data_IF_542327641348
#
_entry.id   IF_542327641348
#
_cell.length_a   1.000
_cell.length_b   1.000
_cell.length_c   1.000
_cell.angle_alpha   90.00
_cell.angle_beta   90.00
_cell.angle_gamma   90.00
#
_symmetry.space_group_name_H-M   'P 1'
#
loop_
_entity.id
_entity.type
_entity.pdbx_description
1 polymer ?
#
# COMPACT_ATOMS: atom_id res chain seq x y z
N UNK A 1 -14.83 7.47 33.26
CA UNK A 1 -14.75 6.20 31.86
C UNK A 1 -15.58 4.91 32.75
N UNK A 2 -16.14 4.22 31.92
CA UNK A 2 -16.85 2.86 33.12
C UNK A 2 -16.08 1.55 33.28
N UNK A 3 -16.25 0.91 33.96
CA UNK A 3 -15.40 -0.07 33.97
C UNK A 3 -14.79 -1.08 32.74
N UNK A 4 -16.05 -0.62 31.87
CA UNK A 4 -16.24 -1.84 30.90
C UNK A 4 -15.01 -1.34 29.92
N UNK A 5 -15.61 0.41 29.87
CA UNK A 5 -14.66 0.71 28.80
C UNK A 5 -13.02 1.07 29.39
N UNK A 6 -12.66 0.99 30.57
CA UNK A 6 -11.28 0.66 31.26
C UNK A 6 -10.59 -0.52 30.92
N UNK A 7 -11.86 -1.61 31.06
CA UNK A 7 -11.54 -3.60 30.49
C UNK A 7 -11.02 -3.28 28.86
N UNK A 8 -11.65 -2.74 28.40
CA UNK A 8 -11.60 -2.74 26.55
C UNK A 8 -10.11 -2.25 26.51
N UNK A 9 -10.04 -0.26 26.90
CA UNK A 9 -8.50 -0.24 26.57
C UNK A 9 -7.42 -0.71 27.09
N UNK A 10 -7.38 -1.56 28.31
CA UNK A 10 -6.74 -2.30 28.63
C UNK A 10 -6.27 -3.60 27.83
N UNK A 11 -7.71 -4.36 27.22
CA UNK A 11 -7.57 -5.12 26.41
C UNK A 11 -6.95 -4.59 24.92
N UNK A 12 -6.98 -3.61 24.52
CA UNK A 12 -6.18 -2.46 23.28
C UNK A 12 -5.09 -2.62 23.23
N UNK A 13 -4.74 -2.14 24.51
CA UNK A 13 -3.23 -1.76 24.83
C UNK A 13 -2.40 -3.13 24.94
N UNK A 14 -3.05 -4.32 25.34
CA UNK A 14 -2.05 -5.54 25.24
C UNK A 14 -1.94 -6.10 23.72
N UNK A 15 -2.79 -5.90 22.91
CA UNK A 15 -2.43 -6.41 21.66
C UNK A 15 -1.32 -5.86 21.03
N UNK A 16 -0.72 -4.63 20.44
CA UNK A 16 0.65 -4.84 20.04
C UNK A 16 1.65 -4.95 21.17
N UNK A 17 1.31 -4.80 22.19
CA UNK A 17 2.55 -5.43 23.51
C UNK A 17 3.11 -6.84 23.14
N UNK A 18 2.19 -7.71 22.88
CA UNK A 18 1.94 -9.19 22.56
C UNK A 18 3.04 -9.77 21.50
N UNK A 19 2.49 -8.65 20.46
CA UNK A 19 2.82 -8.93 18.93
C UNK A 19 4.76 -8.31 19.21
N UNK A 20 4.98 -6.98 19.85
CA UNK A 20 6.26 -6.59 19.95
C UNK A 20 7.30 -7.39 20.75
N UNK A 21 6.43 -7.98 21.54
CA UNK A 21 7.23 -8.89 22.91
C UNK A 21 7.72 -10.18 21.88
N UNK A 22 6.59 -11.12 21.93
CA UNK A 22 7.31 -12.10 20.49
C UNK A 22 7.89 -11.93 19.31
N UNK A 23 7.91 -10.79 19.04
CA UNK A 23 8.95 -10.01 17.50
C UNK A 23 10.30 -10.11 18.21
N UNK A 24 10.62 -8.99 19.61
CA UNK A 24 11.19 -8.95 20.29
C UNK A 24 12.30 -9.90 20.44
N UNK A 25 11.56 -10.96 20.79
CA UNK A 25 12.27 -12.19 21.50
C UNK A 25 12.68 -12.86 20.91
N UNK A 26 12.23 -13.13 19.87
CA UNK A 26 12.35 -13.87 18.30
C UNK A 26 13.49 -13.48 17.58
N UNK A 27 13.50 -12.14 17.53
CA UNK A 27 14.81 -11.37 16.92
C UNK A 27 16.11 -11.47 17.47
N UNK A 28 16.04 -11.31 18.76
CA UNK A 28 16.83 -11.43 19.96
C UNK A 28 17.54 -12.83 20.41
N UNK A 29 17.06 -13.80 20.11
CA UNK A 29 16.98 -15.14 19.92
C UNK A 29 17.41 -15.74 19.06
N UNK A 30 17.17 -15.25 17.43
CA UNK A 30 17.63 -15.52 16.41
C UNK A 30 19.38 -15.24 16.55
N UNK A 31 19.45 -13.39 16.98
CA UNK A 31 20.73 -13.25 16.92
C UNK A 31 21.70 -13.59 17.81
N UNK A 32 21.27 -14.40 19.17
CA UNK A 32 22.00 -15.26 20.53
C UNK A 32 22.55 -16.33 19.55
N UNK A 33 21.38 -17.28 18.96
CA UNK A 33 21.76 -18.30 17.86
C UNK A 33 22.89 -18.35 16.99
N UNK A 34 22.81 -16.98 16.12
CA UNK A 34 23.66 -16.92 15.16
C UNK A 34 25.17 -16.77 16.09
N UNK A 35 25.29 -15.72 17.06
CA UNK A 35 26.53 -15.76 17.47
C UNK A 35 26.69 -17.24 18.15
N UNK A 36 26.22 -17.43 18.52
CA UNK A 36 26.59 -19.23 18.93
C UNK A 36 26.94 -20.37 17.84
N UNK A 37 26.32 -20.15 17.08
CA UNK A 37 26.98 -20.86 16.02
C UNK A 37 28.14 -20.44 15.24
N UNK A 38 28.48 -19.13 15.46
CA UNK A 38 29.70 -18.74 14.53
C UNK A 38 30.83 -18.22 15.71
N UNK A 39 30.29 -18.44 17.27
CA UNK A 39 31.50 -18.44 17.91
C UNK A 39 33.05 -18.54 17.80
N UNK A 40 32.94 -19.72 17.06
CA UNK A 40 34.36 -19.85 16.95
C UNK A 40 35.41 -19.71 15.80
N UNK A 41 34.67 -18.58 14.87
CA UNK A 41 35.02 -17.98 13.90
C UNK A 41 36.23 -17.07 15.18
N UNK A 42 37.61 -16.89 14.14
CA UNK A 42 38.27 -16.30 14.56
C UNK A 42 38.12 -14.59 14.34
N UNK A 43 37.39 -14.06 13.16
CA UNK A 43 36.81 -12.75 13.44
C UNK A 43 35.62 -12.50 14.15
N UNK A 44 35.31 -13.01 15.16
CA UNK A 44 34.73 -12.08 16.50
C UNK A 44 34.95 -11.70 17.36
N UNK A 45 36.84 -11.68 17.94
CA UNK A 45 37.15 -11.15 19.00
C UNK A 45 36.91 -11.54 20.14
N UNK A 46 36.73 -10.65 20.89
CA UNK A 46 35.78 -10.41 22.09
C UNK A 46 34.23 -10.19 22.69
N UNK A 47 33.77 -10.41 21.29
CA UNK A 47 32.56 -10.19 20.95
C UNK A 47 31.11 -11.53 21.97
N UNK A 48 30.22 -11.29 23.09
CA UNK A 48 30.04 -12.06 23.97
C UNK A 48 28.34 -11.83 23.71
N UNK A 49 27.38 -13.30 24.58
CA UNK A 49 26.51 -13.04 23.90
C UNK A 49 25.68 -11.80 24.29
N UNK A 50 26.06 -10.73 25.18
CA UNK A 50 25.34 -9.71 25.60
C UNK A 50 25.43 -9.01 24.42
N UNK A 51 26.14 -8.73 23.28
CA UNK A 51 26.64 -8.00 22.19
C UNK A 51 25.27 -8.58 21.41
N UNK A 52 25.51 -9.87 21.52
CA UNK A 52 23.96 -10.41 20.41
C UNK A 52 22.68 -10.20 20.88
N UNK A 53 22.70 -10.55 22.20
CA UNK A 53 21.26 -9.96 22.41
C UNK A 53 21.33 -8.28 21.98
N UNK A 54 21.96 -7.16 22.07
CA UNK A 54 22.19 -5.84 21.84
C UNK A 54 22.00 -5.70 20.54
N UNK A 55 23.01 -6.42 19.72
CA UNK A 55 22.53 -6.40 18.09
C UNK A 55 20.64 -7.18 17.63
N UNK A 56 20.47 -7.66 18.36
CA UNK A 56 19.43 -8.14 18.34
C UNK A 56 18.29 -7.29 18.74
N UNK A 57 18.26 -6.44 19.16
CA UNK A 57 17.73 -5.27 19.94
C UNK A 57 17.58 -4.59 19.34
N UNK A 58 18.75 -3.79 18.75
CA UNK A 58 18.84 -2.68 17.79
C UNK A 58 18.31 -2.85 15.98
N UNK A 59 18.50 -4.72 15.71
CA UNK A 59 17.25 -5.02 14.59
C UNK A 59 15.95 -4.64 14.83
N UNK A 60 15.75 -5.00 16.32
CA UNK A 60 13.77 -4.64 16.47
C UNK A 60 13.95 -3.35 16.89
N UNK A 61 15.05 -2.26 17.06
CA UNK A 61 14.59 -1.38 16.83
C UNK A 61 14.59 -0.69 15.57
N UNK A 62 15.64 -1.15 15.03
CA UNK A 62 15.48 -0.09 13.46
C UNK A 62 14.47 -0.94 12.75
N UNK A 63 13.82 -2.01 12.62
CA UNK A 63 12.71 -2.38 12.38
C UNK A 63 11.01 -1.24 12.63
N UNK A 64 11.65 -1.09 13.92
CA UNK A 64 10.49 0.27 13.78
C UNK A 64 10.61 1.63 13.56
N UNK A 65 11.78 1.92 12.73
CA UNK A 65 12.22 3.56 12.22
C UNK A 65 13.22 3.90 13.22
N UNK A 66 13.77 3.09 14.39
CA UNK A 66 14.70 3.52 15.09
C UNK A 66 16.40 3.81 14.47
N UNK A 67 17.32 3.46 15.10
CA UNK A 67 18.26 3.66 14.93
C UNK A 67 19.37 2.62 15.51
N UNK A 68 20.20 2.14 14.64
CA UNK A 68 20.98 0.52 14.99
C UNK A 68 22.69 1.17 14.76
N UNK A 69 23.22 2.12 15.77
CA UNK A 69 24.87 1.41 15.88
C UNK A 69 25.13 0.43 15.97
N UNK A 70 26.57 0.07 14.48
CA UNK A 70 27.56 -0.92 14.64
C UNK A 70 29.01 -0.54 14.47
N UNK A 71 29.27 -0.23 15.23
CA UNK A 71 30.74 0.06 16.24
C UNK A 71 30.56 1.74 15.50
N UNK A 72 30.97 2.73 14.70
CA UNK A 72 30.99 3.70 14.62
C UNK A 72 30.15 4.01 13.79
N UNK A 73 29.37 3.16 13.20
CA UNK A 73 28.25 3.49 11.97
C UNK A 73 26.91 3.52 12.77
N UNK A 74 26.26 5.03 12.79
CA UNK A 74 24.95 4.67 12.24
C UNK A 74 23.84 4.10 11.35
N UNK A 75 23.09 3.10 11.29
CA UNK A 75 22.08 2.52 10.30
C UNK A 75 20.51 2.85 10.96
N UNK A 76 20.23 3.50 9.87
CA UNK A 76 19.25 3.94 9.64
C UNK A 76 18.65 2.84 8.73
N UNK A 77 18.46 2.06 7.96
CA UNK A 77 17.80 1.62 6.79
C UNK A 77 16.77 0.59 7.33
N UNK A 78 15.38 0.77 7.67
CA UNK A 78 14.32 0.17 7.83
C UNK A 78 14.27 -1.08 7.26
N UNK A 79 14.16 -2.85 7.83
CA UNK A 79 14.36 -4.20 7.05
C UNK A 79 13.12 -4.26 7.01
N UNK A 80 12.07 -3.72 5.74
CA UNK A 80 10.53 -3.72 5.81
C UNK A 80 10.05 -4.82 5.93
N UNK A 81 10.90 -5.91 5.88
CA UNK A 81 10.15 -7.41 5.67
C UNK A 81 9.90 -7.40 7.19
N UNK A 82 10.29 -7.45 8.36
CA UNK A 82 10.07 -7.39 9.69
C UNK A 82 8.92 -6.27 9.59
N UNK A 83 9.18 -5.51 9.47
CA UNK A 83 8.05 -4.18 9.72
C UNK A 83 6.67 -4.55 9.77
N UNK A 84 7.03 -4.92 8.09
CA UNK A 84 5.41 -5.41 7.34
C UNK A 84 5.17 -6.33 7.86
N UNK A 85 5.66 -7.43 8.25
CA UNK A 85 5.34 -8.71 9.41
C UNK A 85 4.89 -8.40 10.54
N UNK A 86 5.50 -7.31 11.30
CA UNK A 86 4.83 -6.62 12.57
C UNK A 86 3.40 -6.13 12.59
N UNK A 87 3.38 -4.99 11.12
CA UNK A 87 2.49 -4.57 11.23
C UNK A 87 1.11 -5.69 10.92
N UNK A 88 1.33 -6.50 10.09
CA UNK A 88 0.54 -7.48 9.55
C UNK A 88 -0.11 -8.09 10.60
N UNK A 89 0.91 -8.79 11.92
CA UNK A 89 0.27 -9.47 13.41
C UNK A 89 -0.42 -8.38 14.38
N UNK A 90 0.24 -6.95 13.90
CA UNK A 90 -0.51 -6.31 14.44
C UNK A 90 -2.18 -6.03 14.44
N UNK A 91 -1.90 -6.41 13.02
CA UNK A 91 -3.87 -5.61 12.09
C UNK A 91 -3.99 -6.77 12.37
N UNK A 92 -3.50 -8.10 12.32
CA UNK A 92 -4.51 -9.54 12.23
C UNK A 92 -4.84 -9.42 14.09
N UNK A 93 -4.29 -9.02 14.60
CA UNK A 93 -4.89 -8.83 16.27
C UNK A 93 -5.82 -8.15 17.02
N UNK A 94 -5.88 -7.17 16.10
CA UNK A 94 -6.96 -5.52 16.26
C UNK A 94 -8.38 -6.22 15.14
N UNK A 95 -7.89 -7.25 14.62
CA UNK A 95 -9.64 -7.92 13.77
C UNK A 95 -9.91 -8.70 14.72
N UNK A 96 -9.22 -9.09 15.40
CA UNK A 96 -9.49 -10.27 16.14
C UNK A 96 -10.18 -9.83 17.26
N UNK A 97 -9.77 -8.59 17.87
CA UNK A 97 -10.28 -8.24 19.18
C UNK A 97 -11.27 -7.10 18.87
N UNK A 98 -11.29 -6.50 17.78
CA UNK A 98 -12.35 -5.16 17.76
C UNK A 98 -11.64 -4.05 18.42
N UNK A 99 -11.71 -2.84 17.77
CA UNK A 99 -11.59 -1.69 18.37
C UNK A 99 -12.38 -0.70 17.86
N UNK A 100 -13.13 -0.20 19.04
CA UNK A 100 -13.78 1.18 18.63
C UNK A 100 -14.28 2.11 18.49
N UNK A 101 -13.21 2.19 19.64
CA UNK A 101 -13.04 3.74 20.45
C UNK A 101 -11.48 4.17 20.08
N UNK A 102 -11.92 5.78 20.31
CA UNK A 102 -10.26 6.43 20.57
C UNK A 102 -9.48 6.55 21.59
N UNK A 103 -10.43 5.89 22.64
CA UNK A 103 -9.53 5.47 23.73
C UNK A 103 -8.66 4.82 24.06
N UNK A 104 -9.45 3.60 23.68
CA UNK A 104 -8.39 2.14 22.93
C UNK A 104 -7.64 2.51 22.32
N UNK A 105 -7.64 3.16 20.92
CA UNK A 105 -6.49 3.83 20.15
C UNK A 105 -5.23 4.34 20.88
N UNK A 106 -5.26 5.62 21.57
CA UNK A 106 -4.80 5.63 22.13
C UNK A 106 -3.78 5.34 22.98
N UNK A 107 -4.24 4.50 24.05
CA UNK A 107 -3.93 2.88 24.61
C UNK A 107 -2.99 2.01 24.41
N UNK A 108 -3.68 1.80 22.98
CA UNK A 108 -2.74 0.55 22.42
C UNK A 108 -1.25 1.77 21.40
N UNK A 109 -1.27 2.54 21.00
CA UNK A 109 -0.22 3.50 20.38
C UNK A 109 0.97 4.00 21.76
N UNK A 110 0.15 4.12 23.15
CA UNK A 110 1.24 4.42 23.90
C UNK A 110 1.52 3.42 24.42
N UNK A 111 1.21 2.27 24.82
CA UNK A 111 1.54 1.15 25.20
C UNK A 111 3.03 0.28 23.97
N UNK A 112 2.61 0.38 22.88
CA UNK A 112 3.78 0.01 21.89
C UNK A 112 5.03 1.22 21.91
N UNK A 113 5.08 2.41 22.53
CA UNK A 113 5.93 3.09 22.57
C UNK A 113 6.11 3.16 24.18
N UNK A 114 5.35 2.42 24.87
CA UNK A 114 6.05 2.24 25.90
C UNK A 114 7.07 0.86 26.26
N UNK A 115 6.64 0.09 25.70
CA UNK A 115 7.20 -0.71 25.67
C UNK A 115 8.50 -1.06 24.95
N UNK A 116 8.41 -0.37 23.22
CA UNK A 116 9.81 -0.57 22.69
C UNK A 116 10.62 0.77 23.49
N UNK A 117 10.47 1.39 24.19
CA UNK A 117 11.14 2.37 24.58
C UNK A 117 11.64 1.88 25.74
N UNK A 118 10.91 1.25 26.29
CA UNK A 118 11.57 0.71 27.89
C UNK A 118 12.51 -0.61 27.57
N UNK A 119 12.25 -1.72 26.50
CA UNK A 119 13.08 -2.20 25.81
C UNK A 119 14.49 -1.52 25.23
N UNK A 120 14.14 -0.38 24.59
CA UNK A 120 15.44 0.59 24.09
C UNK A 120 16.32 0.65 25.12
N UNK A 121 15.52 1.13 25.95
CA UNK A 121 16.35 2.07 27.33
C UNK A 121 17.38 0.86 28.32
N UNK A 122 16.80 -0.41 28.48
CA UNK A 122 17.13 -1.33 29.39
C UNK A 122 18.49 -1.87 28.20
N UNK A 123 18.46 -2.35 26.62
CA UNK A 123 19.16 -2.82 25.78
C UNK A 123 20.59 -2.07 25.38
N UNK A 124 20.13 -0.63 24.93
CA UNK A 124 21.27 -0.04 24.27
C UNK A 124 21.24 2.09 24.94
N UNK A 125 22.40 1.71 25.18
CA UNK A 125 22.45 3.94 24.95
C UNK A 125 22.38 4.36 23.42
N UNK A 126 21.78 5.85 23.43
CA UNK A 126 21.90 6.63 21.90
C UNK A 126 19.99 7.07 21.39
N UNK A 127 20.11 8.20 20.51
CA UNK A 127 18.74 8.30 20.54
C UNK A 127 17.85 7.17 19.64
N UNK A 128 18.36 6.27 18.96
CA UNK A 128 17.49 5.10 17.92
C UNK A 128 16.18 4.96 18.65
N UNK A 129 16.56 4.86 20.29
CA UNK A 129 15.17 4.34 20.92
C UNK A 129 14.24 5.00 20.75
N UNK A 130 14.24 6.18 20.67
CA UNK A 130 13.17 7.21 20.74
C UNK A 130 12.17 7.14 19.36
N UNK A 131 13.49 7.02 18.62
CA UNK A 131 12.58 7.05 17.19
C UNK A 131 12.08 5.65 16.56
N UNK A 132 12.46 4.48 17.80
CA UNK A 132 12.07 3.25 17.66
C UNK A 132 10.70 3.33 18.33
N UNK A 133 10.48 3.85 19.40
CA UNK A 133 9.17 4.00 19.88
C UNK A 133 8.19 5.00 19.61
N UNK A 134 8.28 6.19 18.64
CA UNK A 134 7.38 6.54 17.54
C UNK A 134 7.09 5.69 16.78
N UNK A 135 7.85 5.03 16.10
CA UNK A 135 7.63 4.06 14.84
C UNK A 135 6.89 3.27 15.43
N UNK A 136 7.06 2.34 16.58
CA UNK A 136 6.14 1.76 16.70
C UNK A 136 4.40 1.73 17.00
N UNK A 137 4.62 3.11 17.53
CA UNK A 137 3.45 3.68 18.10
C UNK A 137 2.46 4.16 16.66
N UNK A 138 3.30 4.67 15.56
CA UNK A 138 2.80 4.98 14.52
C UNK A 138 2.32 3.95 13.57
N UNK A 139 3.19 2.50 13.51
CA UNK A 139 2.99 1.27 13.12
C UNK A 139 1.73 0.67 13.25
N UNK A 140 1.40 1.05 14.97
CA UNK A 140 -0.02 0.44 15.94
C UNK A 140 -1.05 1.36 15.32
N UNK A 141 -0.89 2.88 15.51
CA UNK A 141 -2.06 3.12 14.17
C UNK A 141 -2.60 3.25 13.21
N UNK A 142 -1.41 2.85 12.82
CA UNK A 142 -1.82 2.32 11.20
C UNK A 142 -2.24 1.14 10.91
N UNK A 143 -1.86 0.24 11.15
CA UNK A 143 -2.81 -1.40 12.01
C UNK A 143 -4.31 -1.16 12.35
N UNK A 144 -4.44 -0.08 13.11
CA UNK A 144 -5.64 -0.28 13.85
C UNK A 144 -6.58 0.60 13.09
N UNK A 145 -5.84 1.37 12.23
CA UNK A 145 -6.61 2.73 11.23
C UNK A 145 -7.11 1.26 9.89
N UNK A 146 -6.47 0.92 9.97
CA UNK A 146 -6.48 -0.39 8.99
C UNK A 146 -7.59 -0.90 9.11
N UNK A 147 -7.35 -1.99 10.28
CA UNK A 147 -8.43 -2.76 10.98
C UNK A 147 -9.94 -2.15 10.87
N UNK A 148 -10.10 -0.41 11.65
CA UNK A 148 -11.56 -0.51 11.57
C UNK A 148 -12.07 0.29 9.96
N UNK A 149 -10.97 0.84 9.01
CA UNK A 149 -11.36 0.58 7.99
C UNK A 149 -12.17 -0.23 7.33
N UNK A 150 -11.95 -1.64 8.00
CA UNK A 150 -12.27 -3.25 7.27
C UNK A 150 -13.56 -3.33 8.27
N UNK A 151 -13.82 -2.82 9.38
CA UNK A 151 -14.82 -3.64 10.41
C UNK A 151 -15.68 -2.69 10.26
N UNK A 152 -15.80 -1.13 9.98
CA UNK A 152 -16.49 -0.02 10.06
C UNK A 152 -16.16 1.42 8.94
N UNK A 153 -16.71 0.81 7.79
CA UNK A 153 -16.31 1.92 6.83
C UNK A 153 -16.90 3.47 7.22
N UNK A 154 -16.06 4.48 7.23
CA UNK A 154 -16.84 5.88 7.72
C UNK A 154 -17.46 6.53 6.81
N UNK A 155 -18.81 7.15 6.95
CA UNK A 155 -19.13 7.75 6.15
C UNK A 155 -18.54 9.11 5.84
N UNK A 156 -18.88 9.46 4.79
CA UNK A 156 -18.14 10.96 4.05
C UNK A 156 -18.01 10.93 2.56
N UNK A 157 -17.97 12.60 2.50
CA UNK A 157 -17.57 12.43 0.98
C UNK A 157 -15.86 12.54 0.52
N UNK A 158 -14.86 12.70 1.69
CA UNK A 158 -13.79 11.89 1.30
C UNK A 158 -12.97 10.41 1.89
N UNK A 159 -14.35 10.08 2.22
CA UNK A 159 -14.05 8.82 2.34
C UNK A 159 -14.40 8.01 0.90
N UNK A 160 -15.81 8.67 0.27
CA UNK A 160 -15.93 8.19 -1.13
C UNK A 160 -14.62 8.49 -2.13
N UNK A 161 -14.04 9.39 -1.86
CA UNK A 161 -13.27 9.45 -3.40
C UNK A 161 -11.76 8.64 -2.51
N UNK A 162 -11.47 8.58 -1.26
CA UNK A 162 -10.37 7.46 -0.89
C UNK A 162 -10.72 5.99 -1.31
N UNK A 163 -11.80 5.71 -1.40
CA UNK A 163 -12.35 4.35 -1.73
C UNK A 163 -12.06 4.41 -3.55
N UNK A 164 -12.72 4.83 -3.98
CA UNK A 164 -12.54 5.77 -5.45
C UNK A 164 -11.20 5.45 -6.06
N UNK A 165 -10.26 6.13 -5.27
CA UNK A 165 -9.00 6.34 -5.56
C UNK A 165 -8.03 4.49 -5.40
N UNK A 166 -8.38 4.09 -4.39
CA UNK A 166 -8.20 2.98 -4.16
C UNK A 166 -8.45 2.20 -5.26
N UNK A 167 -9.90 2.14 -5.53
CA UNK A 167 -9.52 1.09 -7.03
C UNK A 167 -9.54 1.21 -7.95
N UNK A 168 -8.92 2.50 -8.73
CA UNK A 168 -8.27 2.99 -9.53
C UNK A 168 -6.79 2.40 -9.06
N UNK A 169 -6.15 2.84 -8.17
CA UNK A 169 -4.84 2.98 -8.05
C UNK A 169 -4.79 1.15 -7.68
N UNK A 170 -5.44 0.33 -7.26
CA UNK A 170 -4.51 -0.49 -6.88
C UNK A 170 -4.35 -1.60 -7.76
N UNK A 171 -4.67 -1.93 -9.21
CA UNK A 171 -4.26 -2.46 -10.14
C UNK A 171 -2.82 -1.88 -10.71
N UNK A 172 -2.70 -1.01 -10.50
CA UNK A 172 -1.86 -0.12 -11.00
C UNK A 172 -0.72 -0.25 -10.11
N UNK A 173 -0.81 -0.56 -9.25
CA UNK A 173 0.53 -0.66 -7.75
C UNK A 173 0.34 -2.04 -7.46
N UNK A 174 -0.13 -2.57 -7.96
CA UNK A 174 0.04 -4.51 -8.44
C UNK A 174 0.55 -4.28 -9.57
N UNK A 175 0.48 -3.89 -10.60
CA UNK A 175 0.86 -4.13 -11.61
C UNK A 175 2.51 -3.70 -11.60
N UNK A 176 2.67 -2.80 -11.32
CA UNK A 176 4.18 -2.08 -10.87
C UNK A 176 5.04 -2.97 -9.86
N UNK A 177 4.17 -3.39 -8.60
CA UNK A 177 4.97 -4.34 -8.20
C UNK A 177 5.31 -5.52 -8.71
N UNK A 178 4.25 -6.35 -9.51
CA UNK A 178 4.64 -7.69 -10.64
C UNK A 178 5.97 -7.18 -11.21
N UNK A 179 5.83 -6.17 -11.72
CA UNK A 179 6.85 -5.52 -12.71
C UNK A 179 8.45 -5.56 -12.20
N UNK A 180 8.35 -4.83 -10.74
CA UNK A 180 9.48 -4.69 -10.00
C UNK A 180 10.03 -5.86 -9.76
N UNK A 181 9.15 -6.85 -9.04
CA UNK A 181 9.55 -8.50 -8.52
C UNK A 181 10.22 -9.20 -9.90
N UNK A 182 9.32 -9.05 -11.25
CA UNK A 182 9.99 -9.92 -12.23
C UNK A 182 11.70 -8.90 -12.89
N UNK A 183 11.63 -8.07 -12.39
CA UNK A 183 12.97 -6.87 -13.43
C UNK A 183 14.31 -7.56 -12.26
N UNK A 184 13.74 -7.79 -10.69
CA UNK A 184 14.32 -7.60 -9.52
C UNK A 184 15.20 -9.35 -9.81
N UNK A 185 13.85 -9.88 -9.92
CA UNK A 185 14.64 -11.96 -10.66
C UNK A 185 15.09 -11.77 -11.92
N UNK A 186 15.12 -11.06 -12.82
CA UNK A 186 16.23 -10.79 -14.12
C UNK A 186 17.72 -10.19 -13.57
N UNK A 187 17.27 -9.50 -12.84
CA UNK A 187 18.86 -8.89 -12.49
C UNK A 187 19.12 -9.67 -11.51
N UNK A 188 18.53 -10.59 -10.30
CA UNK A 188 19.65 -11.36 -9.54
C UNK A 188 20.22 -12.59 -10.87
N UNK A 189 19.44 -13.08 -11.56
CA UNK A 189 19.78 -14.06 -12.45
C UNK A 189 20.89 -14.04 -13.47
N UNK A 190 20.79 -12.13 -13.77
CA UNK A 190 22.08 -11.33 -14.90
C UNK A 190 22.75 -11.35 -14.10
N UNK A 191 22.90 -10.81 -12.72
CA UNK A 191 24.10 -10.44 -11.89
C UNK A 191 24.83 -11.86 -11.17
N UNK A 192 24.15 -13.33 -11.62
CA UNK A 192 24.67 -14.51 -10.92
C UNK A 192 26.09 -14.26 -10.13
N UNK A 193 26.66 -14.57 -11.49
CA UNK A 193 28.31 -14.50 -11.01
C UNK A 193 28.40 -13.42 -9.87
N UNK A 194 28.55 -12.14 -10.51
CA UNK A 194 28.94 -11.30 -9.48
C UNK A 194 28.86 -11.36 -7.85
N UNK A 195 27.72 -11.84 -8.14
CA UNK A 195 26.81 -12.14 -6.71
C UNK A 195 27.33 -13.31 -5.96
N UNK A 196 28.14 -14.37 -6.99
CA UNK A 196 28.90 -15.21 -6.40
C UNK A 196 30.27 -14.90 -6.24
N UNK A 197 30.57 -14.00 -6.98
CA UNK A 197 32.07 -13.52 -6.86
C UNK A 197 31.98 -12.60 -5.32
N UNK A 198 31.10 -11.84 -4.53
CA UNK A 198 31.00 -10.72 -3.55
C UNK A 198 30.63 -11.89 -2.17
N UNK A 199 30.25 -12.99 -2.48
CA UNK A 199 29.43 -14.10 -1.73
C UNK A 199 30.67 -15.03 -1.46
N UNK A 200 31.81 -14.98 -2.25
CA UNK A 200 33.18 -15.56 -2.17
C UNK A 200 34.18 -14.82 -1.40
N UNK A 201 33.88 -13.55 -1.16
CA UNK A 201 35.10 -12.48 -0.68
C UNK A 201 34.51 -12.59 1.27
N UNK A 202 33.52 -13.37 1.46
CA UNK A 202 33.11 -13.82 2.58
C UNK A 202 33.76 -15.06 3.22
N UNK A 203 34.92 -15.32 4.41
CA UNK A 203 35.39 -16.74 4.74
C UNK A 203 34.15 -16.92 5.71
N UNK A 204 33.28 -18.03 5.07
CA UNK A 204 31.63 -17.72 5.95
C UNK A 204 31.18 -19.61 5.89
N UNK A 205 31.30 -20.09 6.74
CA UNK A 205 30.75 -21.40 6.82
C UNK A 205 29.02 -21.20 6.37
N UNK A 206 28.09 -22.58 6.45
CA UNK A 206 26.73 -22.70 5.79
C UNK A 206 26.00 -21.51 6.93
N UNK A 207 26.06 -21.58 8.13
CA UNK A 207 25.24 -20.99 9.13
C UNK A 207 25.60 -19.68 8.79
N UNK A 208 26.69 -19.01 8.77
CA UNK A 208 26.97 -17.27 8.31
C UNK A 208 26.54 -17.16 6.73
N UNK A 209 26.29 -18.05 5.63
CA UNK A 209 25.76 -17.67 4.66
C UNK A 209 24.38 -17.76 4.83
N UNK A 210 23.98 -18.63 5.62
CA UNK A 210 22.05 -18.45 5.85
C UNK A 210 22.43 -17.11 6.50
N UNK A 211 22.57 -16.72 7.51
CA UNK A 211 22.27 -15.26 7.87
C UNK A 211 22.80 -14.42 7.32
N UNK A 212 23.28 -14.37 6.45
CA UNK A 212 23.51 -13.31 5.25
C UNK A 212 22.38 -13.08 4.28
N UNK A 213 21.96 -14.25 4.27
CA UNK A 213 20.51 -14.72 2.70
C UNK A 213 19.64 -13.89 4.25
N UNK A 214 19.19 -14.01 5.07
CA UNK A 214 17.86 -14.01 6.00
C UNK A 214 18.54 -12.38 6.17
N UNK A 215 19.32 -11.59 6.37
CA UNK A 215 19.70 -10.15 6.08
C UNK A 215 19.05 -9.74 4.95
N UNK A 216 19.71 -10.33 3.83
CA UNK A 216 19.19 -9.95 2.72
C UNK A 216 17.57 -9.98 2.23
N UNK A 217 16.78 -10.57 2.73
CA UNK A 217 15.73 -11.21 2.70
C UNK A 217 14.48 -10.01 3.58
N UNK A 218 15.08 -9.86 4.65
CA UNK A 218 14.67 -8.38 5.82
C UNK A 218 14.84 -7.45 4.98
N UNK A 219 15.82 -6.78 3.88
CA UNK A 219 15.47 -5.87 3.15
C UNK A 219 15.22 -6.01 1.53
N UNK A 220 14.38 -7.48 1.47
CA UNK A 220 13.22 -7.62 0.11
C UNK A 220 12.24 -6.61 -0.50
N UNK A 221 11.84 -6.33 0.45
CA UNK A 221 10.71 -5.27 0.13
C UNK A 221 11.57 -3.67 -0.13
N UNK A 222 12.64 -3.08 0.89
CA UNK A 222 13.23 -2.10 0.42
C UNK A 222 14.03 -2.00 -0.99
N UNK A 223 14.54 -3.18 -1.46
CA UNK A 223 14.94 -3.07 -2.46
C UNK A 223 13.71 -3.10 -3.83
N UNK A 224 12.72 -4.03 -3.62
CA UNK A 224 11.42 -3.76 -4.65
C UNK A 224 11.10 -2.60 -4.83
N UNK A 225 11.11 -1.66 -3.90
CA UNK A 225 10.65 -0.09 -4.14
C UNK A 225 12.07 0.03 -4.83
N UNK A 226 13.56 0.19 -4.20
CA UNK A 226 14.27 0.84 -4.98
C UNK A 226 14.03 0.42 -6.83
N UNK A 227 14.00 -0.86 -7.32
CA UNK A 227 13.25 -1.35 -8.50
C UNK A 227 12.22 -0.42 -9.10
N UNK A 228 11.40 -0.40 -8.38
CA UNK A 228 10.06 0.02 -8.95
C UNK A 228 10.50 1.95 -9.07
N UNK A 229 10.91 2.15 -7.91
CA UNK A 229 11.93 3.94 -8.36
C UNK A 229 12.83 3.69 -9.45
N UNK A 230 13.76 3.19 -9.81
CA UNK A 230 14.54 2.85 -11.12
C UNK A 230 13.55 2.47 -12.26
N UNK A 231 12.44 1.80 -12.27
CA UNK A 231 11.30 1.66 -13.43
C UNK A 231 10.75 3.33 -13.36
N UNK A 232 10.38 3.72 -12.54
CA UNK A 232 9.60 4.94 -12.88
C UNK A 232 10.82 5.83 -13.17
N UNK A 233 11.91 5.99 -13.28
CA UNK A 233 12.39 7.24 -13.58
C UNK A 233 13.06 7.89 -12.58
N UNK A 234 12.67 7.81 -11.33
CA UNK A 234 12.91 8.20 -10.52
C UNK A 234 14.34 7.71 -9.61
N UNK A 235 14.93 6.67 -9.64
CA UNK A 235 15.96 6.24 -9.48
C UNK A 235 16.23 5.84 -7.98
N UNK A 236 17.47 5.24 -7.56
CA UNK A 236 17.97 5.18 -5.89
C UNK A 236 19.25 5.47 -6.16
N UNK A 237 19.99 5.96 -4.62
CA UNK A 237 21.42 5.68 -4.42
C UNK A 237 21.57 4.58 -3.37
N UNK A 238 23.00 4.42 -3.73
CA UNK A 238 23.91 3.62 -2.79
C UNK A 238 24.92 3.63 -2.58
N UNK A 239 24.68 4.96 -1.48
CA UNK A 239 25.53 5.85 -1.02
C UNK A 239 25.49 7.14 -2.22
N UNK A 240 26.64 8.06 -1.42
CA UNK A 240 26.75 9.52 -1.84
C UNK A 240 27.30 9.54 -3.33
N UNK A 241 27.16 9.96 -4.16
CA UNK A 241 27.59 9.79 -5.42
C UNK A 241 27.14 9.23 -6.57
N UNK A 242 25.95 8.06 -6.12
CA UNK A 242 25.72 7.06 -7.08
C UNK A 242 24.27 7.14 -7.06
N UNK A 243 24.06 7.24 -8.97
CA UNK A 243 22.68 7.19 -9.00
C UNK A 243 22.25 6.31 -10.24
N UNK A 244 21.21 5.24 -9.84
CA UNK A 244 21.07 4.45 -10.05
C UNK A 244 19.34 4.91 -10.91
N UNK A 245 18.91 4.92 -12.19
CA UNK A 245 18.07 5.14 -12.77
C UNK A 245 17.66 4.83 -13.98
N UNK A 246 16.44 4.87 -14.50
CA UNK A 246 15.98 3.79 -15.69
C UNK A 246 16.80 4.86 -17.18
N UNK A 247 17.22 6.78 -16.87
CA UNK A 247 17.61 7.45 -17.82
C UNK A 247 19.14 7.00 -17.56
N UNK A 248 20.15 7.02 -16.78
CA UNK A 248 21.55 6.41 -16.43
C UNK A 248 21.85 6.30 -15.29
N UNK A 249 23.16 5.64 -15.08
CA UNK A 249 23.79 4.79 -14.24
C UNK A 249 24.82 5.81 -13.57
N UNK A 250 25.15 5.63 -12.68
CA UNK A 250 26.34 6.02 -12.40
C UNK A 250 26.53 5.76 -10.85
N UNK A 251 27.89 4.99 -10.85
CA UNK A 251 28.28 4.27 -9.51
C UNK A 251 29.97 4.69 -9.25
N UNK A 252 29.84 4.33 -8.01
CA UNK A 252 31.01 4.55 -7.66
C UNK A 252 31.81 2.92 -6.83
N UNK A 253 32.66 3.28 -5.77
CA UNK A 253 32.67 1.87 -5.22
C UNK A 253 31.63 1.52 -4.73
N UNK A 254 31.40 -0.21 -4.36
CA UNK A 254 29.85 -0.04 -3.65
C UNK A 254 30.31 -1.15 -2.20
N UNK A 255 29.95 -0.71 -1.80
CA UNK A 255 29.69 -1.86 -0.10
C UNK A 255 29.92 -3.95 -0.92
N UNK A 256 30.47 -4.25 -0.31
CA UNK A 256 30.60 -5.74 -0.94
C UNK A 256 29.24 -6.54 -0.28
N UNK A 257 28.40 -6.07 -0.56
CA UNK A 257 26.69 -6.80 -0.05
C UNK A 257 26.42 -7.50 -1.56
N UNK A 258 26.30 -8.87 -1.06
CA UNK A 258 25.88 -9.72 -2.76
C UNK A 258 25.09 -9.48 -3.18
N UNK A 259 23.73 -9.46 -2.29
CA UNK A 259 22.85 -8.37 -3.99
C UNK A 259 23.14 -7.43 -4.49
N UNK A 260 24.06 -6.37 -4.21
CA UNK A 260 24.11 -5.33 -4.92
C UNK A 260 25.22 -6.04 -6.58
N UNK A 261 25.72 -6.71 -6.04
CA UNK A 261 26.49 -7.64 -7.30
C UNK A 261 25.07 -7.98 -8.54
N UNK A 262 23.54 -7.68 -8.18
CA UNK A 262 22.65 -7.58 -9.20
C UNK A 262 22.39 -5.93 -10.02
N UNK A 263 23.18 -5.28 -9.66
CA UNK A 263 23.02 -3.75 -9.61
C UNK A 263 23.50 -3.69 -11.16
N UNK A 264 22.76 -3.07 -12.06
CA UNK A 264 23.37 -2.48 -13.19
C UNK A 264 24.00 -1.58 -13.90
N UNK A 265 25.36 -2.02 -14.39
CA UNK A 265 26.59 -1.40 -14.51
C UNK A 265 26.21 0.25 -15.09
N UNK A 266 27.74 0.49 -15.31
CA UNK A 266 27.51 2.16 -15.71
C UNK A 266 27.41 2.02 -17.39
N UNK A 267 26.47 2.82 -17.81
CA UNK A 267 26.26 3.15 -19.46
C UNK A 267 25.02 2.70 -19.14
N UNK A 268 24.09 1.81 -18.92
CA UNK A 268 22.91 1.12 -18.63
C UNK A 268 21.66 2.20 -19.04
N UNK A 269 21.07 2.12 -20.18
CA UNK A 269 20.25 3.02 -20.03
C UNK A 269 18.72 2.61 -20.89
N UNK A 270 17.59 2.77 -19.62
CA UNK A 270 16.50 1.89 -19.94
C UNK A 270 15.52 3.31 -20.19
N UNK A 271 15.39 3.91 -21.04
CA UNK A 271 14.42 5.45 -20.67
C UNK A 271 12.70 5.01 -21.14
N UNK A 272 13.24 3.79 -22.25
CA UNK A 272 12.10 2.76 -22.72
C UNK A 272 11.03 2.83 -21.48
N UNK A 273 11.44 2.13 -20.32
CA UNK A 273 10.61 1.32 -19.64
C UNK A 273 9.78 2.39 -18.86
N UNK A 274 9.77 3.90 -17.92
CA UNK A 274 9.36 4.72 -17.55
C UNK A 274 8.08 5.42 -18.66
N UNK A 275 8.88 5.17 -19.64
CA UNK A 275 7.78 5.78 -20.98
C UNK A 275 6.74 4.79 -21.28
N UNK A 276 7.12 3.36 -21.42
CA UNK A 276 6.10 2.56 -21.33
C UNK A 276 5.18 2.04 -20.20
N UNK A 277 5.25 2.34 -18.91
CA UNK A 277 4.92 2.14 -18.18
C UNK A 277 3.33 3.72 -17.45
N UNK A 278 4.02 4.03 -18.25
CA UNK A 278 3.40 5.61 -18.87
C UNK A 278 2.22 5.16 -19.49
N UNK A 279 2.57 4.54 -20.82
CA UNK A 279 1.51 3.99 -21.94
C UNK A 279 0.78 3.21 -21.08
N UNK A 280 0.64 2.34 -20.56
CA UNK A 280 0.29 1.21 -19.67
C UNK A 280 -1.14 1.95 -18.52
N UNK A 281 -0.24 2.91 -17.91
CA UNK A 281 -1.45 3.71 -17.11
C UNK A 281 -2.43 4.22 -17.92
N UNK A 282 -2.01 4.96 -18.90
CA UNK A 282 -3.17 6.03 -19.87
C UNK A 282 -4.02 5.16 -20.59
N UNK A 283 -3.54 3.75 -21.08
CA UNK A 283 -4.60 3.20 -21.74
C UNK A 283 -5.65 2.73 -20.26
N UNK A 284 -4.99 1.93 -19.63
CA UNK A 284 -6.00 1.55 -18.42
C UNK A 284 -7.08 2.69 -17.86
N UNK A 285 -6.25 4.26 -17.86
CA UNK A 285 -7.36 5.41 -17.26
C UNK A 285 -7.98 5.85 -18.20
N UNK A 286 -7.52 6.06 -19.63
CA UNK A 286 -8.90 5.53 -20.81
C UNK A 286 -9.76 5.01 -20.47
N UNK A 287 -8.96 3.62 -20.38
CA UNK A 287 -10.52 2.68 -20.55
C UNK A 287 -11.19 2.57 -18.72
N UNK A 288 -10.92 3.30 -17.78
CA UNK A 288 -11.41 3.58 -16.81
C UNK A 288 -12.20 4.46 -16.78
N UNK A 289 -12.29 5.64 -17.52
CA UNK A 289 -12.82 6.69 -17.60
C UNK A 289 -14.34 6.89 -18.10
N UNK A 290 -14.57 5.51 -18.49
CA UNK A 290 -16.07 5.35 -18.98
C UNK A 290 -16.97 4.78 -17.86
N UNK A 291 -16.31 5.13 -16.71
CA UNK A 291 -17.20 4.61 -15.15
C UNK A 291 -17.71 6.29 -14.65
N UNK A 292 -16.99 7.09 -15.32
CA UNK A 292 -17.57 8.11 -14.62
C UNK A 292 -18.60 9.11 -15.39
N UNK A 293 -19.65 9.49 -14.64
CA UNK A 293 -20.76 9.96 -15.81
C UNK A 293 -19.96 11.35 -16.60
N UNK A 294 -19.75 12.42 -15.50
CA UNK A 294 -19.43 13.53 -15.62
C UNK A 294 -17.58 14.08 -15.40
N UNK A 295 -17.07 15.15 -16.14
CA UNK A 295 -16.50 15.58 -15.99
C UNK A 295 -15.54 16.03 -14.82
N UNK A 296 -16.71 16.29 -13.73
CA UNK A 296 -16.23 17.18 -12.46
C UNK A 296 -16.15 15.85 -11.63
N UNK A 297 -16.55 14.71 -11.86
CA UNK A 297 -16.34 13.43 -11.29
C UNK A 297 -15.33 12.68 -11.38
N UNK A 298 -14.62 12.93 -12.74
CA UNK A 298 -13.58 12.66 -13.53
C UNK A 298 -12.31 12.89 -12.93
N UNK A 299 -12.75 14.65 -13.10
CA UNK A 299 -11.32 15.77 -12.53
C UNK A 299 -11.01 15.44 -11.03
N UNK A 300 -12.59 15.35 -10.11
CA UNK A 300 -11.79 15.21 -8.76
C UNK A 300 -11.29 13.80 -8.07
N UNK A 301 -11.94 12.91 -8.78
CA UNK A 301 -10.91 11.21 -8.91
C UNK A 301 -9.94 11.25 -9.11
N UNK A 302 -9.17 11.99 -10.47
CA UNK A 302 -7.89 11.94 -10.93
C UNK A 302 -7.14 13.27 -10.07
N UNK A 303 -7.62 14.21 -9.13
CA UNK A 303 -6.53 15.03 -8.55
C UNK A 303 -6.99 14.06 -7.21
N UNK A 304 -7.44 13.30 -6.63
CA UNK A 304 -7.25 12.80 -5.33
C UNK A 304 -6.36 11.40 -5.88
N UNK A 305 -6.49 11.15 -6.98
CA UNK A 305 -5.27 9.90 -7.42
C UNK A 305 -4.09 10.33 -7.04
N UNK A 306 -3.88 11.39 -8.34
CA UNK A 306 -2.37 12.34 -8.10
C UNK A 306 -2.03 12.35 -6.79
N UNK A 307 -2.86 12.85 -5.87
CA UNK A 307 -2.53 13.00 -4.82
C UNK A 307 -2.21 12.12 -3.56
N UNK A 308 -2.73 10.99 -3.88
CA UNK A 308 -2.43 9.62 -3.25
C UNK A 308 -1.00 8.97 -3.35
N UNK A 309 -0.91 9.35 -5.21
CA UNK A 309 0.44 9.04 -5.93
C UNK A 309 1.86 9.63 -5.16
N UNK A 310 1.36 10.55 -5.02
CA UNK A 310 2.44 11.61 -4.39
C UNK A 310 2.85 11.51 -2.78
N UNK A 311 1.46 11.29 -2.26
CA UNK A 311 1.80 10.93 -0.88
C UNK A 311 2.35 9.03 -0.58
N UNK A 312 1.88 8.64 -1.44
CA UNK A 312 2.67 6.82 -2.03
C UNK A 312 4.55 7.04 -2.08
N UNK A 313 4.97 7.80 -2.97
CA UNK A 313 5.39 7.96 -3.09
C UNK A 313 6.15 8.62 -2.42
N UNK A 314 6.42 9.42 -1.57
CA UNK A 314 6.89 9.89 -0.19
C UNK A 314 7.58 9.21 0.64
N UNK A 315 5.88 8.28 1.01
CA UNK A 315 5.67 7.37 2.30
C UNK A 315 6.83 6.24 1.21
N UNK A 316 6.91 5.91 0.56
CA UNK A 316 7.58 4.71 0.06
C UNK A 316 9.02 4.54 0.54
N UNK A 317 9.59 6.06 0.20
CA UNK A 317 10.74 7.03 -0.31
C UNK A 317 11.27 6.81 1.25
N UNK A 318 10.40 7.42 2.03
CA UNK A 318 11.01 7.38 3.52
C UNK A 318 10.85 5.89 4.25
N UNK A 319 10.41 5.20 4.07
CA UNK A 319 10.24 3.83 4.52
C UNK A 319 11.66 3.35 3.60
N UNK A 320 11.89 3.45 2.74
CA UNK A 320 12.67 2.25 2.12
C UNK A 320 14.38 2.50 2.21
N UNK A 321 14.30 4.20 2.06
CA UNK A 321 15.37 4.82 2.25
C UNK A 321 16.63 5.25 3.57
N UNK A 322 17.28 5.43 3.69
CA UNK A 322 18.31 5.31 4.86
C UNK A 322 19.58 5.76 4.91
N UNK A 323 20.43 5.03 6.16
CA UNK A 323 21.65 5.44 6.27
C UNK A 323 22.08 4.19 6.25
N UNK A 324 23.80 3.32 5.99
CA UNK A 324 23.90 2.41 6.63
C UNK A 324 25.08 2.19 6.78
N UNK A 325 25.75 3.57 7.07
CA UNK A 325 26.76 4.16 7.85
C UNK A 325 27.23 5.34 7.79
N UNK A 326 28.27 6.16 7.88
CA UNK A 326 28.88 7.49 8.21
C UNK A 326 29.50 7.00 6.70
N UNK A 327 29.73 8.57 6.50
CA UNK A 327 29.93 9.58 5.33
C UNK A 327 28.95 9.08 3.69
N UNK A 328 29.95 8.21 3.08
CA UNK A 328 29.22 7.87 1.81
C UNK A 328 28.31 6.87 1.89
N UNK A 329 27.98 6.02 2.65
CA UNK A 329 26.91 5.42 3.39
C UNK A 329 25.38 5.84 3.93
N UNK A 330 25.70 7.76 4.26
CA UNK A 330 24.43 8.08 4.70
C UNK A 330 23.34 8.07 3.62
N UNK A 331 23.45 8.10 2.64
CA UNK A 331 22.21 8.23 1.94
C UNK A 331 22.10 7.04 0.57
N UNK A 332 21.27 6.51 1.23
CA UNK A 332 21.10 4.45 0.66
C UNK A 332 19.04 4.98 0.37
N UNK A 333 18.72 4.15 -1.05
CA UNK A 333 17.56 4.20 -1.43
C UNK A 333 17.12 5.41 -1.91
N UNK A 334 15.71 5.38 -2.49
CA UNK A 334 14.84 6.42 -3.42
C UNK A 334 15.06 7.69 -2.53
N UNK A 335 15.20 8.67 -2.89
CA UNK A 335 15.23 10.15 -2.38
C UNK A 335 13.01 10.39 -2.56
N UNK A 336 13.12 11.11 -1.59
CA UNK A 336 11.45 11.73 -1.04
C UNK A 336 11.07 11.80 -2.00
N UNK A 337 11.86 13.18 -2.70
CA UNK A 337 11.19 14.10 -4.09
C UNK A 337 10.87 13.35 -5.16
N UNK A 338 12.15 13.05 -5.81
CA UNK A 338 12.37 12.25 -7.17
C UNK A 338 11.22 11.23 -6.62
N UNK A 339 11.13 10.36 -6.24
CA UNK A 339 9.93 8.88 -6.29
C UNK A 339 8.54 9.37 -6.04
N UNK A 340 8.25 11.18 -5.50
CA UNK A 340 6.97 11.68 -5.58
C UNK A 340 6.58 11.77 -6.74
N UNK A 341 7.75 12.47 -7.50
CA UNK A 341 7.57 13.03 -8.73
C UNK A 341 7.66 11.38 -9.55
N UNK A 342 8.36 11.17 -9.74
CA UNK A 342 8.32 9.46 -10.36
C UNK A 342 6.85 8.96 -10.36
N UNK A 343 6.39 8.82 -9.31
CA UNK A 343 4.95 8.50 -9.55
C UNK A 343 3.78 9.20 -9.96
N UNK A 344 4.02 11.14 -10.02
CA UNK A 344 3.24 12.15 -10.20
C UNK A 344 3.22 11.90 -11.74
N UNK A 345 4.59 11.87 -12.64
CA UNK A 345 4.81 11.63 -13.87
C UNK A 345 4.53 10.73 -14.40
N UNK A 346 5.17 9.50 -14.33
CA UNK A 346 4.98 8.11 -15.37
C UNK A 346 3.02 7.75 -14.68
N UNK A 347 2.77 7.95 -13.54
CA UNK A 347 1.11 7.12 -13.57
C UNK A 347 0.29 8.40 -13.16
N UNK A 348 0.69 9.40 -12.53
CA UNK A 348 -0.35 10.38 -11.91
C UNK A 348 -1.00 11.70 -13.48
N UNK A 349 0.13 12.13 -14.05
CA UNK A 349 -0.37 12.64 -15.22
C UNK A 349 -1.11 11.51 -16.58
N UNK A 350 -0.55 10.43 -16.44
CA UNK A 350 -1.61 9.61 -17.42
C UNK A 350 -2.95 9.27 -16.45
N UNK A 351 -3.00 9.27 -15.38
CA UNK A 351 -4.48 9.52 -14.98
C UNK A 351 -5.38 10.24 -15.20
N UNK A 352 -4.57 11.83 -15.04
CA UNK A 352 -4.88 12.92 -14.98
C UNK A 352 -5.19 12.96 -16.68
N UNK A 353 -4.42 12.63 -17.78
CA UNK A 353 -4.76 12.44 -19.19
C UNK A 353 -6.52 11.17 -19.39
N UNK A 354 -5.90 10.47 -19.09
CA UNK A 354 -6.70 9.42 -19.35
C UNK A 354 -7.81 9.33 -18.59
N UNK A 355 -8.46 9.73 -17.34
CA UNK A 355 -9.80 10.53 -16.83
C UNK A 355 -10.27 11.64 -17.08
N UNK A 356 -9.51 12.53 -17.23
CA UNK A 356 -9.95 13.87 -17.56
C UNK A 356 -10.57 14.11 -19.13
N UNK A 357 -9.36 13.54 -20.00
CA UNK A 357 -9.46 14.08 -21.65
C UNK A 357 -11.18 13.54 -22.22
N UNK A 358 -10.95 11.98 -22.00
CA UNK A 358 -12.15 11.75 -23.01
C UNK A 358 -13.45 12.59 -22.02
N UNK A 359 -13.69 12.46 -21.30
CA UNK A 359 -15.01 13.39 -20.22
C UNK A 359 -14.99 14.70 -20.79
N UNK A 360 -14.19 15.22 -20.90
CA UNK A 360 -13.74 16.85 -21.44
C UNK A 360 -14.37 16.98 -22.80
N UNK A 361 -13.62 15.56 -23.76
CA UNK A 361 -13.95 15.84 -25.50
C UNK A 361 -15.91 15.57 -25.50
N UNK A 362 -15.83 14.33 -25.16
CA UNK A 362 -17.49 13.90 -24.63
C UNK A 362 -18.23 15.65 -24.20
N UNK A 363 -18.04 16.31 -23.30
CA UNK A 363 -18.74 17.42 -22.79
C UNK A 363 -18.49 18.60 -23.88
N UNK A 364 -17.86 18.65 -24.65
CA UNK A 364 -17.50 19.75 -26.01
C UNK A 364 -18.17 19.26 -27.01
N UNK A 365 -18.64 17.86 -27.36
CA UNK A 365 -19.31 17.45 -28.26
C UNK A 365 -20.62 17.60 -27.98
N UNK A 366 -21.38 17.33 -26.61
CA UNK A 366 -22.69 18.19 -26.10
C UNK A 366 -22.83 18.74 -26.81
N UNK A 367 -21.74 20.14 -26.15
CA UNK A 367 -22.28 21.25 -26.29
C UNK A 367 -22.41 21.49 -27.99
N UNK A 368 -21.44 21.10 -28.81
CA UNK A 368 -21.45 21.65 -30.29
C UNK A 368 -22.89 20.62 -31.07
N UNK A 369 -23.28 19.57 -30.49
CA UNK A 369 -24.62 19.42 -30.53
C UNK A 369 -25.65 19.35 -29.95
N UNK A 370 -25.85 20.99 -29.56
CA UNK A 370 -27.10 21.94 -29.03
C UNK A 370 -28.09 21.10 -29.70
N UNK A 371 -29.25 21.39 -28.94
CA UNK A 371 -30.52 21.04 -29.62
C UNK A 371 -30.49 21.61 -30.86
N UNK A 372 -31.49 20.41 -31.82
CA UNK A 372 -31.68 20.53 -32.97
C UNK A 372 -32.76 22.21 -32.48
N UNK A 373 -32.63 23.11 -33.52
CA UNK A 373 -33.92 23.61 -33.44
C UNK A 373 -35.06 23.28 -34.16
N UNK A 374 -36.16 22.47 -33.17
CA UNK A 374 -37.13 22.30 -33.89
C UNK A 374 -37.78 23.34 -34.49
N UNK A 375 -37.49 23.25 -36.09
CA UNK A 375 -38.10 24.59 -36.98
C UNK A 375 -39.24 24.25 -36.89
N UNK A 376 -40.09 25.43 -36.34
CA UNK A 376 -41.33 25.74 -36.47
C UNK A 376 -41.79 25.82 -37.65
N UNK A 377 -42.33 24.65 -38.14
CA UNK A 377 -43.34 24.59 -39.59
C UNK A 377 -44.62 25.89 -38.65
N UNK A 378 -44.41 26.65 -39.47
CA UNK A 378 -45.34 27.58 -39.62
C UNK A 378 -46.74 27.03 -39.81
N UNK A 379 -47.89 27.83 -39.06
CA UNK A 379 -49.14 27.01 -39.47
C UNK A 379 -49.66 27.18 -40.51
N UNK A 380 -49.80 25.92 -41.62
CA UNK A 380 -50.58 26.25 -42.63
C UNK A 380 -52.27 26.13 -42.33
N UNK A 381 -52.87 27.37 -42.58
CA UNK A 381 -54.04 27.20 -42.87
C UNK A 381 -54.87 26.46 -43.79
N UNK A 382 -55.72 25.55 -43.03
CA UNK A 382 -56.99 25.81 -44.06
C UNK A 382 -57.60 24.49 -43.55
N UNK A 383 -58.78 23.97 -42.85
CA UNK A 383 -59.73 24.06 -43.38
C UNK A 383 -60.54 22.73 -43.02
N UNK A 384 -61.99 23.03 -42.42
CA UNK A 384 -62.83 22.45 -42.25
C UNK A 384 -63.41 20.91 -40.83
N UNK A 385 -63.48 21.27 -39.68
CA UNK A 385 -63.98 20.43 -38.47
C UNK A 385 -65.26 20.40 -38.98
N UNK A 386 -65.53 19.12 -39.25
CA UNK A 386 -67.07 18.64 -38.74
C UNK A 386 -67.20 17.83 -37.53
N UNK A 387 -68.29 18.43 -36.72
CA UNK A 387 -68.95 18.14 -35.17
C UNK A 387 -69.18 16.70 -35.35
N UNK A 388 -68.85 15.63 -36.15
CA UNK A 388 -69.34 14.26 -36.03
C UNK A 388 -68.04 13.45 -35.66
N UNK A 389 -66.79 14.05 -35.09
CA UNK A 389 -65.74 12.72 -34.98
C UNK A 389 -65.39 13.62 -33.38
N UNK A 390 -65.77 14.16 -32.38
CA UNK A 390 -65.90 14.59 -31.63
C UNK A 390 -66.93 13.86 -30.06
N UNK A 391 -67.85 13.09 -31.00
CA UNK A 391 -68.72 11.75 -30.07
C UNK A 391 -68.08 10.75 -29.87
N UNK A 392 -67.42 10.41 -31.04
CA UNK A 392 -67.15 8.41 -31.08
C UNK A 392 -65.80 8.85 -30.21
N UNK A 393 -65.01 9.54 -30.01
CA UNK A 393 -63.77 9.25 -28.89
C UNK A 393 -64.03 9.85 -27.60
N UNK A 394 -65.01 10.70 -27.01
CA UNK A 394 -66.08 9.87 -25.62
C UNK A 394 -66.46 8.73 -25.24
N UNK A 395 -67.32 8.09 -26.55
CA UNK A 395 -67.40 6.83 -25.70
C UNK A 395 -66.60 5.98 -25.85
N UNK A 396 -65.68 5.81 -26.43
CA UNK A 396 -64.50 4.54 -26.33
C UNK A 396 -63.40 5.13 -25.03
N UNK A 397 -63.81 6.50 -24.27
CA UNK A 397 -62.63 6.59 -23.43
C UNK A 397 -63.67 6.36 -22.22
N UNK A 398 -64.64 6.39 -22.40
CA UNK A 398 -65.87 6.07 -21.20
C UNK A 398 -65.61 4.33 -20.78
N UNK A 399 -65.67 4.15 -21.81
CA UNK A 399 -65.66 2.19 -21.96
C UNK A 399 -64.57 1.64 -21.14
N UNK A 400 -63.45 1.93 -21.74
CA UNK A 400 -61.90 2.13 -21.14
C UNK A 400 -61.71 1.97 -19.38
N UNK A 401 -62.43 3.22 -19.23
CA UNK A 401 -62.16 3.72 -17.77
C UNK A 401 -63.34 2.37 -16.73
N UNK A 402 -64.37 1.70 -17.27
CA UNK A 402 -65.13 0.48 -16.72
C UNK A 402 -64.30 -0.56 -16.76
N UNK A 403 -63.57 -1.11 -17.13
CA UNK A 403 -63.22 -2.45 -17.46
C UNK A 403 -61.64 -2.42 -16.41
N UNK A 404 -61.01 -0.81 -15.90
CA UNK A 404 -60.30 -1.40 -15.79
C UNK A 404 -60.19 -1.31 -13.63
N UNK A 405 -61.34 -1.56 -13.67
CA UNK A 405 -61.71 -0.72 -11.72
C UNK A 405 -62.05 -2.20 -11.59
N UNK A 406 -62.48 -3.41 -12.35
CA UNK A 406 -62.89 -4.90 -11.80
C UNK A 406 -61.55 -5.82 -11.64
N UNK A 407 -60.39 -5.14 -12.00
CA UNK A 407 -59.23 -6.07 -11.90
C UNK A 407 -58.11 -5.94 -10.77
N UNK A 408 -58.97 -4.57 -10.41
CA UNK A 408 -58.00 -4.39 -8.62
C UNK A 408 -58.35 -4.77 -7.26
N UNK A 409 -59.54 -5.06 -7.52
CA UNK A 409 -59.98 -5.35 -6.17
C UNK A 409 -60.22 -7.39 -5.76
N UNK A 410 -59.26 -7.79 -6.97
CA UNK A 410 -59.04 -9.41 -6.88
C UNK A 410 -57.25 -10.29 -6.33
N UNK A 411 -56.60 -8.96 -6.10
CA UNK A 411 -55.16 -9.46 -5.64
C UNK A 411 -54.82 -9.01 -4.28
N UNK A 412 -55.96 -8.19 -3.38
CA UNK A 412 -55.66 -8.51 -2.24
C UNK A 412 -56.15 -9.73 -1.45
N UNK A 413 -55.25 -10.97 -1.11
CA UNK A 413 -55.15 -12.14 -0.31
C UNK A 413 -54.71 -12.95 -1.04
N UNK A 414 -52.50 -13.49 -0.93
CA UNK A 414 -52.52 -14.67 -0.56
C UNK A 414 -50.67 -14.31 0.37
N UNK A 415 -50.87 -14.19 1.54
CA UNK A 415 -49.70 -14.54 2.03
C UNK A 415 -49.59 -16.15 2.06
N UNK A 416 -48.21 -16.04 1.91
CA UNK A 416 -47.44 -16.97 1.89
C UNK A 416 -46.70 -17.74 2.83
N UNK A 417 -47.50 -18.69 3.58
CA UNK A 417 -46.55 -19.53 4.82
C UNK A 417 -45.94 -20.01 5.00
N UNK A 418 -45.07 -19.68 6.05
CA UNK A 418 -44.04 -20.37 7.06
C UNK A 418 -43.56 -21.70 6.16
N UNK A 419 -41.77 -21.90 6.03
CA UNK A 419 -41.31 -22.69 6.21
C UNK A 419 -40.62 -23.02 7.50
N UNK A 420 -41.30 -23.88 8.44
CA UNK A 420 -40.27 -25.11 8.99
C UNK A 420 -39.74 -25.61 8.66
N UNK A 421 -38.53 -25.59 9.63
CA UNK A 421 -37.22 -26.60 9.44
C UNK A 421 -37.58 -27.94 9.75
N UNK A 422 -36.48 -28.73 9.13
CA UNK A 422 -36.60 -30.36 9.20
C UNK A 422 -34.70 -30.55 9.92
N UNK A 423 -34.55 -30.82 11.08
CA UNK A 423 -33.70 -31.11 11.54
C UNK A 423 -33.38 -32.89 11.28
N UNK A 424 -32.51 -33.11 10.80
CA UNK A 424 -32.00 -34.31 10.89
C UNK A 424 -30.66 -34.26 11.33
N UNK A 425 -30.28 -34.70 12.41
CA UNK A 425 -29.14 -35.55 12.83
C UNK A 425 -28.45 -36.37 12.31
N UNK A 426 -27.33 -36.40 11.70
CA UNK A 426 -26.96 -37.69 11.58
C UNK A 426 -24.84 -37.88 12.17
N UNK A 427 -25.09 -38.22 13.41
CA UNK A 427 -23.60 -39.06 13.71
C UNK A 427 -22.96 -40.19 13.04
N UNK A 428 -21.86 -40.05 12.93
CA UNK A 428 -20.72 -40.95 12.38
C UNK A 428 -19.37 -40.37 12.15
N UNK A 429 -18.54 -40.81 13.69
CA UNK A 429 -17.46 -41.80 13.56
C UNK A 429 -16.46 -41.69 12.09
N UNK A 430 -15.15 -41.12 12.11
CA UNK A 430 -13.97 -41.60 12.51
C UNK A 430 -12.68 -40.22 12.13
#
# INVERSE_FOLDING_TARGET
MSTEERRACIAAAWVPVRVLAVVWTTVTVFAIFAYAATVSSPTLGHVDWHDAAKAGTSIFLLAMGGSAEVGNAGVTLMPLSVTLLIWWFVYRSFLATGVDSWAQAASAAASSFAFTLLVGLAALPGAGRFGGAVGAAALTCAAMARARWRTSRPDGRVWGLLEGCRCELRPVLRALAVVSVCLLAVALVLGRSSIAAINGYYVQGAVGAAMLAVVQLAYLPNIVVWVASFALGAGFSVGRGTDFSAFGVTSLQLPAIPVFGALPNPGVRMAWLPVLLAFLALAWFVWRSRAYSSLKEASAAAGACLACLCAFGAAAAFLSGGALGPGRMSDVGPRLVPLALGFAVAIGLPCVLGLVAPRAAAALRSRRTGPAEETEEGPSTTGFSSPQADRLSRDAADSLASDGRRDLENRTFARPSKWQGNRRDDTFIE
#
